data_IF_841652330240
#
_entry.id   IF_841652330240
#
_cell.length_a   1.000
_cell.length_b   1.000
_cell.length_c   1.000
_cell.angle_alpha   90.00
_cell.angle_beta   90.00
_cell.angle_gamma   90.00
#
_symmetry.space_group_name_H-M   'P 1'
#
loop_
_entity.id
_entity.type
_entity.pdbx_description
1 polymer ?
#
# COMPACT_ATOMS: atom_id res chain seq x y z
N UNK A 1 -5.16 -7.56 17.80
CA UNK A 1 -3.84 -7.61 17.00
C UNK A 1 -3.67 -6.43 16.02
N UNK A 2 -2.96 -6.03 16.14
CA UNK A 2 -2.55 -5.04 14.82
C UNK A 2 -1.96 -4.97 13.74
N UNK A 3 -2.32 -5.13 12.30
CA UNK A 3 -1.54 -5.34 11.17
C UNK A 3 -1.72 -3.63 10.51
N UNK A 4 -0.77 -3.97 10.09
CA UNK A 4 -0.10 -2.59 8.91
C UNK A 4 0.32 -2.79 7.66
N UNK A 5 0.14 -2.55 6.32
CA UNK A 5 0.68 -2.82 5.25
C UNK A 5 1.31 -1.54 5.29
N UNK A 6 2.23 -2.00 5.11
CA UNK A 6 3.43 -0.42 4.59
C UNK A 6 3.16 -0.84 2.80
N UNK A 7 3.29 0.46 2.15
CA UNK A 7 3.37 -0.18 0.98
C UNK A 7 4.30 1.46 0.29
N UNK A 8 5.87 0.73 0.21
CA UNK A 8 6.65 1.92 -0.60
C UNK A 8 6.05 2.14 -2.32
N UNK A 9 5.69 3.27 -2.77
CA UNK A 9 5.43 3.34 -4.09
C UNK A 9 6.08 3.89 -5.05
N UNK A 10 7.07 3.05 -5.98
CA UNK A 10 7.59 3.88 -6.64
C UNK A 10 7.14 3.66 -7.96
N UNK A 11 7.69 3.97 -9.27
CA UNK A 11 7.23 4.37 -10.95
C UNK A 11 6.40 3.16 -11.48
N UNK A 12 7.23 2.09 -11.22
CA UNK A 12 6.56 0.76 -11.82
C UNK A 12 6.30 -0.18 -11.22
N UNK A 13 6.64 0.04 -9.71
CA UNK A 13 6.52 -1.20 -8.71
C UNK A 13 5.97 -0.94 -7.57
N UNK A 14 5.71 -1.17 -6.85
CA UNK A 14 5.70 -1.26 -5.42
C UNK A 14 5.80 -2.43 -4.24
N UNK A 15 6.63 -1.88 -3.12
CA UNK A 15 6.21 -2.73 -2.25
C UNK A 15 5.93 -2.50 -0.81
N UNK A 16 5.56 -4.19 -0.81
CA UNK A 16 4.38 -4.05 0.35
C UNK A 16 4.83 -5.00 1.34
N UNK A 17 4.82 -4.26 2.95
CA UNK A 17 5.14 -4.59 3.72
C UNK A 17 4.30 -5.30 4.97
N UNK A 18 3.75 -6.46 5.10
CA UNK A 18 2.75 -6.90 6.34
C UNK A 18 3.49 -7.16 7.96
N UNK A 19 3.13 -5.86 8.69
CA UNK A 19 3.38 -5.66 10.22
C UNK A 19 2.31 -6.52 10.83
N UNK A 20 2.96 -7.51 11.73
CA UNK A 20 1.76 -7.55 13.00
C UNK A 20 2.60 -7.21 14.02
N UNK A 21 1.57 -6.56 15.06
CA UNK A 21 2.36 -5.83 16.24
C UNK A 21 3.46 -5.25 15.98
N UNK A 22 4.18 -4.40 15.24
CA UNK A 22 5.01 -3.99 14.58
C UNK A 22 6.54 -4.56 13.86
N UNK A 23 6.11 -5.79 13.67
CA UNK A 23 7.06 -6.75 13.46
C UNK A 23 6.65 -7.41 12.03
N UNK A 24 7.87 -7.14 11.01
CA UNK A 24 7.57 -7.54 9.61
C UNK A 24 7.00 -8.98 9.34
N UNK A 25 6.15 -9.69 9.06
CA UNK A 25 5.53 -10.82 8.68
C UNK A 25 6.19 -11.31 7.36
N UNK A 26 5.52 -10.72 6.45
CA UNK A 26 5.44 -10.52 4.79
C UNK A 26 6.55 -9.59 4.15
N UNK A 27 6.21 -9.96 3.32
CA UNK A 27 6.64 -8.19 1.94
C UNK A 27 6.59 -9.19 0.54
N UNK A 28 6.29 -8.07 -0.27
CA UNK A 28 6.36 -8.99 -1.61
C UNK A 28 6.52 -7.65 -2.20
N UNK A 29 6.87 -7.51 -3.69
CA UNK A 29 6.69 -6.25 -4.65
C UNK A 29 5.88 -6.92 -5.80
N UNK A 30 5.03 -5.97 -5.82
CA UNK A 30 4.15 -5.71 -7.12
C UNK A 30 4.14 -5.04 -8.11
N UNK A 31 3.22 -5.39 -9.24
CA UNK A 31 3.69 -4.08 -10.35
C UNK A 31 2.59 -2.95 -9.96
N UNK A 32 2.29 -1.58 -10.12
CA UNK A 32 1.47 -0.26 -10.26
C UNK A 32 0.48 -0.41 -11.26
N UNK A 33 -0.34 -1.54 -11.21
CA UNK A 33 -1.83 -1.74 -11.80
C UNK A 33 -2.55 -2.32 -11.39
N UNK A 34 -3.70 -2.78 -12.35
CA UNK A 34 -4.84 -3.40 -11.07
C UNK A 34 -4.87 -5.27 -10.84
N UNK A 35 -4.13 -5.33 -11.35
CA UNK A 35 -3.55 -7.07 -11.08
C UNK A 35 -2.81 -6.58 -9.97
N UNK A 36 -1.23 -5.82 -9.66
CA UNK A 36 -1.30 -5.89 -8.39
C UNK A 36 -2.31 -5.54 -7.09
N UNK A 37 -3.11 -4.45 -7.43
CA UNK A 37 -4.15 -4.22 -7.04
C UNK A 37 -4.71 -5.13 -5.86
N UNK A 38 -5.31 -5.65 -7.25
CA UNK A 38 -6.12 -7.33 -7.03
C UNK A 38 -5.62 -8.18 -6.05
N UNK A 39 -4.71 -8.11 -6.10
CA UNK A 39 -3.99 -9.05 -4.83
C UNK A 39 -3.43 -8.01 -3.54
N UNK A 40 -2.94 -7.31 -3.75
CA UNK A 40 -3.46 -6.45 -2.31
C UNK A 40 -4.86 -6.31 -1.82
N UNK A 41 -5.66 -5.97 -2.24
CA UNK A 41 -7.16 -6.58 -2.06
C UNK A 41 -7.24 -7.62 -1.24
N UNK A 42 -6.85 -8.94 -2.12
CA UNK A 42 -7.22 -10.01 -1.72
C UNK A 42 -6.47 -10.17 -0.13
N UNK A 43 -5.14 -9.81 0.18
CA UNK A 43 -4.82 -9.80 1.56
C UNK A 43 -5.07 -8.84 2.34
N UNK A 44 -5.82 -7.80 1.82
CA UNK A 44 -6.61 -6.77 2.89
C UNK A 44 -7.67 -7.45 3.04
N UNK A 45 -8.75 -8.36 2.51
CA UNK A 45 -9.59 -9.14 2.87
C UNK A 45 -9.80 -9.87 4.02
N UNK A 46 -8.25 -10.74 4.28
CA UNK A 46 -7.85 -11.59 4.77
C UNK A 46 -8.07 -10.97 6.56
N UNK A 47 -7.76 -10.18 7.00
CA UNK A 47 -7.23 -8.94 7.99
C UNK A 47 -8.99 -8.41 8.31
N UNK A 48 -9.01 -8.24 9.58
CA UNK A 48 -10.53 -7.39 9.99
C UNK A 48 -10.25 -5.75 9.55
N UNK A 49 -9.61 -5.60 10.15
CA UNK A 49 -9.28 -3.83 10.58
C UNK A 49 -8.00 -3.14 10.05
N UNK A 50 -7.34 -3.27 8.67
CA UNK A 50 -6.41 -3.70 8.27
C UNK A 50 -6.07 -1.89 8.22
N UNK A 51 -4.75 -1.64 8.58
CA UNK A 51 -4.28 0.19 8.73
C UNK A 51 -3.12 -0.11 7.30
N UNK A 52 -3.42 0.78 6.52
CA UNK A 52 -2.53 1.14 5.68
C UNK A 52 -2.08 2.22 5.41
N UNK A 53 -0.30 2.42 5.06
CA UNK A 53 0.37 3.18 5.06
C UNK A 53 0.90 3.36 3.86
N UNK A 54 0.36 4.28 3.43
CA UNK A 54 1.38 4.29 1.61
C UNK A 54 2.22 5.60 1.70
N UNK A 55 3.59 5.38 1.48
CA UNK A 55 4.90 6.57 0.95
C UNK A 55 5.11 6.01 0.09
N UNK A 56 5.49 7.68 -0.30
CA UNK A 56 5.88 8.28 -1.99
C UNK A 56 6.76 8.85 -1.99
N UNK A 57 7.97 8.93 -3.01
CA UNK A 57 8.86 10.34 -3.39
C UNK A 57 7.69 11.59 -3.70
N UNK A 58 8.12 12.45 -3.50
CA UNK A 58 7.36 13.66 -3.85
C UNK A 58 7.81 13.94 -5.61
N UNK A 59 8.79 13.30 -6.19
CA UNK A 59 9.04 13.17 -7.38
C UNK A 59 8.00 12.35 -8.36
N UNK A 60 7.42 11.14 -7.80
CA UNK A 60 6.77 10.28 -8.69
C UNK A 60 5.52 11.10 -9.07
N UNK A 61 5.11 10.35 -10.33
CA UNK A 61 4.39 10.93 -11.12
C UNK A 61 2.77 11.04 -10.92
N UNK A 62 2.41 12.25 -11.12
CA UNK A 62 1.18 12.42 -11.07
C UNK A 62 -0.19 11.38 -11.50
N UNK A 63 0.30 10.97 -12.42
CA UNK A 63 -0.51 9.53 -12.85
C UNK A 63 -0.60 8.41 -11.52
N UNK A 64 0.37 7.77 -11.16
CA UNK A 64 0.57 7.13 -10.26
C UNK A 64 0.12 7.46 -9.07
N UNK A 65 -0.21 8.51 -8.55
CA UNK A 65 0.01 9.20 -7.34
C UNK A 65 -2.07 8.59 -7.66
N UNK A 66 -2.89 9.05 -8.78
CA UNK A 66 -3.97 9.71 -8.87
C UNK A 66 -4.21 8.22 -9.22
N UNK A 67 -3.84 7.54 -9.79
CA UNK A 67 -3.69 5.99 -9.50
C UNK A 67 -4.14 5.01 -8.69
N UNK A 68 -3.34 5.32 -7.18
CA UNK A 68 -3.06 4.61 -5.99
C UNK A 68 -4.75 5.59 -5.18
N UNK A 69 -4.49 6.75 -5.29
CA UNK A 69 -6.02 7.61 -4.92
C UNK A 69 -7.52 7.18 -5.07
N UNK A 70 -7.14 6.46 -6.48
CA UNK A 70 -8.81 6.02 -6.85
C UNK A 70 -8.56 4.60 -6.56
N UNK A 71 -7.68 4.00 -6.24
CA UNK A 71 -8.09 2.44 -5.65
C UNK A 71 -8.08 2.43 -4.50
N UNK A 72 -7.23 3.79 -3.55
CA UNK A 72 -7.35 3.72 -2.44
C UNK A 72 -9.34 3.88 -1.77
N UNK A 73 -9.96 4.37 -2.93
CA UNK A 73 -11.43 4.64 -2.20
C UNK A 73 -11.70 3.34 -2.29
N UNK A 74 -11.28 1.92 -2.67
CA UNK A 74 -12.31 0.84 -2.64
C UNK A 74 -11.25 -0.21 -1.35
N UNK A 75 -10.72 0.86 -0.43
CA UNK A 75 -10.28 -0.33 0.73
C UNK A 75 -11.00 0.35 1.47
N UNK A 76 -11.28 -0.56 2.68
CA UNK A 76 -12.06 -0.41 4.04
C UNK A 76 -10.91 -0.71 5.04
N UNK A 77 -10.69 0.27 5.52
CA UNK A 77 -10.07 0.54 6.50
C UNK A 77 -9.56 1.82 6.85
N UNK A 78 -8.30 1.90 7.78
CA UNK A 78 -7.67 3.42 8.11
C UNK A 78 -6.21 3.18 6.81
N UNK A 79 -6.44 4.94 6.28
CA UNK A 79 -5.06 4.78 5.18
C UNK A 79 -4.32 5.99 5.76
N UNK A 80 -3.09 6.30 5.44
CA UNK A 80 -2.22 7.18 5.81
C UNK A 80 -1.51 7.26 4.86
N UNK A 81 -1.55 8.57 4.30
CA UNK A 81 -0.49 8.90 3.04
C UNK A 81 0.36 9.72 3.24
N UNK A 82 1.60 9.37 2.86
CA UNK A 82 3.18 9.87 3.34
C UNK A 82 3.87 10.26 2.18
N UNK A 83 4.32 11.50 2.16
CA UNK A 83 5.35 11.90 1.29
C UNK A 83 6.97 11.42 2.02
N UNK A 84 7.18 10.51 1.13
CA UNK A 84 9.11 10.40 1.96
C UNK A 84 9.59 11.44 1.32
N UNK A 85 10.89 12.22 2.08
CA UNK A 85 11.77 13.03 1.56
C UNK A 85 13.03 11.97 0.86
N UNK A 86 13.89 12.79 -0.12
CA UNK A 86 15.02 12.04 -0.63
C UNK A 86 15.98 12.10 0.37
#
# INVERSE_FOLDING_TARGET
MRTVFGIDVSKASSEVAILVNGEKVHGYTMPNDTIGFARLLSDLKTVQHPEIIFEALGSIRVGSKLFWRKMATLIHGSILWKLRSN
#
